data_IF_106864570729
#
_entry.id   IF_106864570729
#
_cell.length_a   1.000
_cell.length_b   1.000
_cell.length_c   1.000
_cell.angle_alpha   90.00
_cell.angle_beta   90.00
_cell.angle_gamma   90.00
#
_symmetry.space_group_name_H-M   'P 1'
#
loop_
_entity.id
_entity.type
_entity.pdbx_description
1 polymer ?
#
# COMPACT_ATOMS: atom_id res chain seq x y z
N UNK A 1 -16.25 17.88 -6.73
CA UNK A 1 -16.39 18.66 -5.73
C UNK A 1 -15.54 17.50 -4.61
N UNK A 2 -14.27 18.24 -4.40
CA UNK A 2 -13.53 17.55 -3.56
C UNK A 2 -13.24 17.97 -2.23
N UNK A 3 -13.40 17.65 -1.32
CA UNK A 3 -13.41 18.23 0.36
C UNK A 3 -11.92 17.77 1.11
N UNK A 4 -11.29 18.46 1.07
CA UNK A 4 -9.87 18.45 2.02
C UNK A 4 -10.10 18.94 3.71
N UNK A 5 -9.62 18.50 5.01
CA UNK A 5 -9.68 19.32 5.79
C UNK A 5 -8.31 18.71 6.90
N UNK A 6 -7.69 20.21 7.29
CA UNK A 6 -6.87 20.64 7.71
C UNK A 6 -7.28 20.32 9.32
N UNK A 7 -6.49 19.83 9.58
CA UNK A 7 -6.49 19.27 11.71
C UNK A 7 -5.24 19.47 11.88
N UNK A 8 -5.19 20.02 13.19
CA UNK A 8 -3.92 20.84 13.72
C UNK A 8 -3.03 19.55 14.40
N UNK A 9 -3.67 18.02 14.44
CA UNK A 9 -3.55 16.72 14.87
C UNK A 9 -3.37 15.88 14.51
N UNK A 10 -3.14 14.32 13.84
CA UNK A 10 -3.69 13.31 13.62
C UNK A 10 -4.90 13.05 14.72
N UNK A 11 -6.40 12.51 14.47
CA UNK A 11 -7.11 11.98 15.21
C UNK A 11 -7.15 11.16 16.30
N UNK A 12 -6.78 10.57 17.25
CA UNK A 12 -7.15 9.32 18.21
C UNK A 12 -8.37 8.43 17.54
N UNK A 13 -8.27 7.44 17.48
CA UNK A 13 -9.35 5.89 17.43
C UNK A 13 -10.30 6.97 16.99
N UNK A 14 -11.53 6.88 17.23
CA UNK A 14 -13.08 7.67 17.13
C UNK A 14 -13.01 9.22 17.49
N UNK A 15 -12.18 9.66 17.83
CA UNK A 15 -12.12 11.39 17.58
C UNK A 15 -11.97 12.02 16.42
N UNK A 16 -11.93 11.20 15.27
CA UNK A 16 -12.39 11.40 13.65
C UNK A 16 -13.59 12.30 13.39
N UNK A 17 -14.41 11.63 14.23
CA UNK A 17 -15.85 11.53 14.73
C UNK A 17 -16.10 13.33 14.73
N UNK A 18 -15.65 13.72 15.66
CA UNK A 18 -16.07 15.10 15.89
C UNK A 18 -15.69 16.33 15.02
N UNK A 19 -14.95 15.98 13.71
CA UNK A 19 -14.25 16.39 12.93
C UNK A 19 -15.61 16.26 11.48
N UNK A 20 -15.78 15.24 11.58
CA UNK A 20 -16.79 14.79 10.39
C UNK A 20 -18.20 14.92 11.12
N UNK A 21 -18.51 15.22 12.22
CA UNK A 21 -20.12 15.18 12.40
C UNK A 21 -21.07 16.40 11.44
N UNK A 22 -20.24 17.79 11.38
CA UNK A 22 -20.43 19.16 10.94
C UNK A 22 -20.88 18.86 9.71
N UNK A 23 -20.00 17.90 8.87
CA UNK A 23 -19.82 17.68 7.25
C UNK A 23 -21.22 16.73 6.89
N UNK A 24 -20.73 15.92 7.42
CA UNK A 24 -21.89 14.41 7.57
C UNK A 24 -23.40 15.33 7.75
N UNK A 25 -23.51 15.67 8.88
CA UNK A 25 -24.71 16.52 9.16
C UNK A 25 -25.24 17.58 7.72
N UNK A 26 -24.52 17.90 7.75
CA UNK A 26 -24.83 19.26 5.90
C UNK A 26 -24.84 18.09 4.57
N UNK A 27 -24.26 16.61 4.46
CA UNK A 27 -24.48 15.55 3.77
C UNK A 27 -25.92 15.05 3.73
N UNK A 28 -26.06 14.93 4.92
CA UNK A 28 -27.39 13.79 5.18
C UNK A 28 -28.48 15.00 4.48
N UNK A 29 -28.55 16.01 5.06
CA UNK A 29 -29.74 17.13 4.62
C UNK A 29 -30.01 17.38 3.30
N UNK A 30 -28.60 17.31 2.64
CA UNK A 30 -28.35 17.54 1.44
C UNK A 30 -28.88 16.35 0.89
N UNK A 31 -29.00 15.24 1.07
CA UNK A 31 -29.19 14.00 0.26
C UNK A 31 -30.27 13.66 0.55
N UNK A 32 -31.25 13.87 1.43
CA UNK A 32 -32.93 13.61 2.20
C UNK A 32 -33.28 14.38 1.64
N UNK A 33 -33.43 16.17 1.82
CA UNK A 33 -33.78 17.11 1.66
C UNK A 33 -33.98 17.55 0.24
N UNK A 34 -32.34 17.69 -0.30
CA UNK A 34 -32.08 18.28 -1.18
C UNK A 34 -31.25 19.88 -0.84
N UNK A 35 -30.63 20.75 -1.67
CA UNK A 35 -30.48 22.16 -1.47
C UNK A 35 -31.43 22.54 -3.12
N UNK A 36 -31.79 23.97 -2.29
CA UNK A 36 -32.61 24.18 -3.86
C UNK A 36 -31.49 25.34 -4.14
N UNK A 37 -31.37 25.79 -4.97
CA UNK A 37 -30.10 26.82 -5.78
C UNK A 37 -31.38 27.65 -6.09
N UNK A 38 -31.80 29.00 -5.87
CA UNK A 38 -32.70 30.15 -6.40
C UNK A 38 -32.46 30.52 -7.64
N UNK A 39 -31.47 30.26 -8.47
CA UNK A 39 -31.03 30.66 -9.44
C UNK A 39 -29.50 29.88 -10.06
N UNK A 40 -29.80 29.43 -11.01
CA UNK A 40 -28.26 28.46 -11.71
C UNK A 40 -27.76 28.98 -12.87
N UNK A 41 -26.91 29.32 -13.43
CA UNK A 41 -26.34 29.73 -14.89
C UNK A 41 -27.60 29.48 -16.06
N UNK A 42 -27.77 27.27 -15.94
CA UNK A 42 -28.67 26.81 -17.14
C UNK A 42 -30.23 27.41 -16.62
N UNK A 43 -30.36 27.48 -15.56
CA UNK A 43 -31.90 27.74 -14.60
C UNK A 43 -32.21 28.65 -14.15
N UNK A 44 -32.93 29.97 -14.69
CA UNK A 44 -33.22 31.03 -14.12
C UNK A 44 -34.03 31.45 -12.62
N UNK A 45 -34.75 29.89 -12.68
CA UNK A 45 -35.92 29.69 -12.02
C UNK A 45 -35.82 28.69 -10.78
N UNK A 46 -34.20 28.39 -10.87
CA UNK A 46 -33.48 27.60 -9.92
C UNK A 46 -33.69 26.10 -10.02
N UNK A 47 -33.07 25.26 -9.34
CA UNK A 47 -33.08 24.46 -9.13
C UNK A 47 -32.73 23.65 -7.78
N UNK A 48 -32.89 22.47 -7.52
CA UNK A 48 -33.05 21.66 -6.59
C UNK A 48 -32.04 20.30 -6.92
N UNK A 49 -30.96 20.10 -5.85
CA UNK A 49 -29.93 19.13 -5.73
C UNK A 49 -29.89 18.55 -4.85
N UNK A 50 -29.22 17.43 -5.15
CA UNK A 50 -29.20 15.93 -3.71
C UNK A 50 -27.64 15.87 -3.91
N UNK A 51 -27.31 15.63 -3.11
CA UNK A 51 -25.16 15.53 -2.98
C UNK A 51 -25.29 14.27 -2.13
N UNK A 52 -24.54 12.91 -2.79
CA UNK A 52 -23.64 11.76 -2.09
C UNK A 52 -22.52 11.82 -2.14
N UNK A 53 -21.66 11.20 -1.13
CA UNK A 53 -20.63 11.12 -1.34
C UNK A 53 -20.50 9.34 -2.20
N UNK A 54 -19.40 9.63 -3.49
CA UNK A 54 -19.94 8.03 -4.13
C UNK A 54 -18.47 7.14 -3.85
N UNK A 55 -17.48 8.16 -3.48
CA UNK A 55 -16.13 7.16 -3.22
C UNK A 55 -15.43 7.52 -2.12
N UNK A 56 -14.91 6.87 -0.85
CA UNK A 56 -13.51 7.22 -0.17
C UNK A 56 -12.28 6.64 -0.72
N UNK A 57 -11.63 7.85 -0.88
CA UNK A 57 -10.10 8.14 -1.48
C UNK A 57 -9.16 8.31 -0.16
N UNK A 58 -8.64 6.99 0.19
CA UNK A 58 -7.63 7.26 1.41
C UNK A 58 -6.24 6.26 1.00
N UNK A 59 -5.03 6.49 1.17
CA UNK A 59 -4.23 5.75 2.32
C UNK A 59 -4.97 4.53 3.10
N UNK A 60 -4.49 3.32 3.17
CA UNK A 60 -5.31 2.34 3.93
C UNK A 60 -5.22 2.76 5.30
N UNK A 61 -4.27 3.07 5.95
CA UNK A 61 -4.17 3.66 7.51
C UNK A 61 -5.31 4.33 7.78
N UNK A 62 -5.27 5.74 7.27
CA UNK A 62 -6.51 6.79 6.97
C UNK A 62 -8.00 6.43 6.56
N UNK A 63 -7.95 5.45 5.60
CA UNK A 63 -9.16 4.82 5.64
C UNK A 63 -10.04 3.97 6.36
N UNK A 64 -9.26 3.54 7.01
CA UNK A 64 -9.87 2.63 8.19
C UNK A 64 -9.89 2.71 9.38
N UNK A 65 -9.31 4.37 9.58
CA UNK A 65 -9.59 5.31 10.78
C UNK A 65 -10.65 5.81 10.28
N UNK A 66 -10.72 6.52 9.06
CA UNK A 66 -11.99 7.15 8.84
C UNK A 66 -13.37 6.17 8.77
N UNK A 67 -13.19 5.21 8.39
CA UNK A 67 -14.27 4.13 8.14
C UNK A 67 -14.60 3.09 10.03
N UNK A 68 -13.80 3.90 10.33
CA UNK A 68 -13.62 3.15 12.05
C UNK A 68 -13.55 1.81 11.94
N UNK A 69 -12.63 0.96 11.13
CA UNK A 69 -12.67 -0.04 11.11
C UNK A 69 -11.32 -0.76 11.84
N UNK A 70 -11.18 -2.05 11.84
CA UNK A 70 -10.28 -2.80 11.93
C UNK A 70 -9.06 -2.27 11.35
N UNK A 71 -8.10 -1.98 12.14
CA UNK A 71 -6.70 -1.81 11.23
C UNK A 71 -5.96 -2.56 10.23
N UNK A 72 -5.07 -2.68 9.72
CA UNK A 72 -4.55 -3.50 8.29
C UNK A 72 -3.81 -4.62 8.88
N UNK A 73 -3.08 -4.81 10.17
CA UNK A 73 -2.48 -5.78 11.35
C UNK A 73 -3.20 -6.64 11.79
N UNK A 74 -4.61 -6.08 12.10
CA UNK A 74 -5.80 -7.05 12.67
C UNK A 74 -5.96 -8.92 12.23
N UNK A 75 -5.61 -9.57 13.08
CA UNK A 75 -5.60 -10.74 12.65
C UNK A 75 -6.80 -11.46 12.47
N UNK A 76 -7.59 -10.71 12.83
CA UNK A 76 -9.26 -11.13 12.43
C UNK A 76 -10.22 -10.41 11.42
N UNK A 77 -9.26 -9.26 11.13
CA UNK A 77 -10.18 -7.82 10.77
C UNK A 77 -9.31 -6.99 9.81
N UNK A 78 -8.36 -7.60 9.39
CA UNK A 78 -7.45 -7.03 8.28
C UNK A 78 -7.88 -6.01 7.27
N UNK A 79 -8.82 -6.72 6.44
CA UNK A 79 -9.48 -6.73 5.19
C UNK A 79 -10.79 -6.10 5.75
N UNK A 80 -11.33 -4.64 5.08
CA UNK A 80 -12.39 -4.38 4.99
C UNK A 80 -13.60 -4.60 4.09
N UNK A 81 -13.16 -5.96 3.24
CA UNK A 81 -14.37 -6.28 2.17
C UNK A 81 -14.50 -7.52 2.64
N UNK A 82 -13.42 -8.29 3.14
CA UNK A 82 -13.88 -9.59 3.07
C UNK A 82 -13.58 -10.26 4.76
N UNK A 83 -14.20 -11.09 5.39
CA UNK A 83 -13.67 -11.77 6.46
C UNK A 83 -12.42 -12.90 6.56
N UNK A 84 -11.91 -12.89 5.56
CA UNK A 84 -10.48 -13.76 5.51
C UNK A 84 -9.75 -13.61 6.67
N UNK A 85 -9.20 -14.51 7.42
CA UNK A 85 -8.39 -14.85 8.35
C UNK A 85 -6.80 -14.07 8.14
N UNK A 86 -5.91 -13.40 8.91
CA UNK A 86 -4.70 -12.81 8.17
C UNK A 86 -3.46 -14.38 8.68
N UNK A 87 -3.96 -15.40 9.36
CA UNK A 87 -3.69 -16.50 8.58
C UNK A 87 -3.03 -17.06 7.58
N UNK A 88 -4.58 -16.55 7.24
CA UNK A 88 -4.64 -17.55 5.66
C UNK A 88 -4.24 -16.17 4.84
N UNK A 89 -3.82 -15.53 4.68
CA UNK A 89 -3.40 -14.76 3.69
C UNK A 89 -2.77 -14.99 2.41
N UNK A 90 -2.27 -15.95 2.29
CA UNK A 90 -2.39 -17.03 1.39
C UNK A 90 -2.89 -17.23 0.21
N UNK A 91 -4.27 -18.02 0.87
CA UNK A 91 -5.53 -17.86 0.51
C UNK A 91 -5.51 -17.00 -0.89
N UNK A 92 -5.42 -16.97 -2.08
CA UNK A 92 -5.81 -15.46 -3.05
C UNK A 92 -6.67 -16.02 -3.96
N UNK A 93 -7.27 -16.80 -3.84
CA UNK A 93 -8.66 -17.07 -4.93
C UNK A 93 -9.94 -16.60 -4.15
N UNK A 94 -10.26 -15.24 -4.48
CA UNK A 94 -11.47 -14.68 -4.25
C UNK A 94 -12.63 -15.46 -4.12
N UNK A 95 -13.06 -16.64 -4.76
CA UNK A 95 -13.86 -17.80 -4.58
C UNK A 95 -13.96 -17.84 -3.15
N UNK A 96 -12.88 -17.85 -2.38
CA UNK A 96 -13.10 -18.94 -0.99
C UNK A 96 -13.43 -17.31 -0.03
N UNK A 97 -13.42 -16.30 -0.13
CA UNK A 97 -13.57 -15.30 0.54
C UNK A 97 -15.03 -14.74 0.45
N UNK A 98 -15.47 -14.80 2.15
CA UNK A 98 -16.74 -14.24 2.24
C UNK A 98 -16.76 -13.29 2.55
N UNK A 99 -17.49 -12.14 1.57
CA UNK A 99 -17.91 -10.89 1.81
C UNK A 99 -18.20 -10.59 3.01
N UNK A 100 -18.22 -9.54 3.49
CA UNK A 100 -18.59 -8.50 4.64
C UNK A 100 -19.72 -8.24 4.66
N UNK A 101 -20.49 -8.50 5.36
CA UNK A 101 -22.54 -8.19 5.72
C UNK A 101 -22.52 -6.37 6.31
N UNK A 102 -22.48 -5.71 5.54
CA UNK A 102 -22.68 -4.14 5.54
C UNK A 102 -24.15 -3.38 6.29
N UNK A 103 -25.35 -4.79 6.68
CA UNK A 103 -26.02 -4.91 7.76
C UNK A 103 -25.33 -4.96 9.19
N UNK A 104 -24.56 -6.19 9.18
CA UNK A 104 -24.24 -6.18 10.40
C UNK A 104 -23.43 -5.18 10.73
N UNK A 105 -22.38 -5.17 10.08
CA UNK A 105 -21.43 -3.99 10.06
C UNK A 105 -22.13 -2.80 11.08
N UNK A 106 -23.22 -2.28 10.21
CA UNK A 106 -23.96 -1.13 10.16
C UNK A 106 -24.49 -1.18 11.86
N UNK A 107 -25.12 -2.58 12.19
CA UNK A 107 -25.84 -2.87 13.54
C UNK A 107 -24.29 -2.90 14.64
N UNK A 108 -23.68 -3.34 14.28
CA UNK A 108 -22.43 -3.40 15.11
C UNK A 108 -21.80 -1.70 15.46
N UNK A 109 -21.55 -0.98 14.57
CA UNK A 109 -21.06 0.39 14.82
C UNK A 109 -22.40 1.13 15.48
N UNK A 110 -23.55 1.16 15.36
CA UNK A 110 -24.51 1.30 16.55
C UNK A 110 -24.52 0.80 17.85
N UNK A 111 -24.87 -0.57 17.76
CA UNK A 111 -24.27 -1.01 19.07
C UNK A 111 -23.07 -0.39 19.84
N UNK A 112 -21.93 -0.45 18.93
CA UNK A 112 -20.75 0.28 19.89
C UNK A 112 -21.02 1.25 19.81
N UNK A 113 -21.62 2.61 19.47
CA UNK A 113 -21.69 3.67 20.14
C UNK A 113 -22.53 3.48 21.32
N UNK A 114 -23.87 3.04 21.08
CA UNK A 114 -24.81 3.02 22.27
C UNK A 114 -24.50 2.02 23.46
N UNK A 115 -23.17 1.43 23.55
CA UNK A 115 -22.53 0.97 24.47
C UNK A 115 -21.89 1.78 25.37
N UNK A 116 -22.54 1.27 26.85
CA UNK A 116 -22.43 1.95 28.14
C UNK A 116 -21.02 1.95 28.58
N UNK A 117 -19.97 0.90 28.30
CA UNK A 117 -18.95 0.62 29.10
C UNK A 117 -18.18 0.66 27.90
N UNK A 118 -16.99 0.62 28.01
CA UNK A 118 -15.36 0.25 27.69
C UNK A 118 -15.12 -1.41 27.07
N UNK A 119 -15.46 -2.02 28.17
CA UNK A 119 -15.82 -3.25 28.42
C UNK A 119 -16.45 -4.10 26.51
N UNK A 120 -17.69 -3.45 26.63
CA UNK A 120 -18.92 -3.66 25.55
C UNK A 120 -18.42 -3.43 23.87
N UNK A 121 -17.51 -1.89 24.03
CA UNK A 121 -17.36 -1.52 23.06
C UNK A 121 -16.44 -2.63 22.49
N UNK A 122 -15.57 -3.23 23.33
CA UNK A 122 -14.15 -3.81 22.90
C UNK A 122 -14.56 -5.25 22.48
N UNK A 123 -15.32 -5.70 23.18
CA UNK A 123 -15.92 -7.14 22.76
C UNK A 123 -16.87 -6.91 21.27
N UNK A 124 -17.72 -5.85 21.22
CA UNK A 124 -18.23 -5.57 19.90
C UNK A 124 -17.08 -5.46 18.64
N UNK A 125 -15.67 -4.77 19.34
CA UNK A 125 -15.18 -4.33 18.15
C UNK A 125 -13.78 -5.74 18.00
N UNK A 126 -14.00 -6.59 18.69
CA UNK A 126 -13.40 -7.79 18.86
C UNK A 126 -14.01 -9.03 17.96
N UNK A 127 -15.65 -8.67 17.63
CA UNK A 127 -16.08 -9.39 17.15
C UNK A 127 -16.15 -9.23 15.46
N UNK A 128 -16.61 -7.59 15.57
CA UNK A 128 -17.37 -6.97 14.14
C UNK A 128 -16.07 -6.66 13.51
N UNK A 129 -14.96 -5.64 14.23
CA UNK A 129 -13.83 -5.32 13.73
C UNK A 129 -14.21 -3.57 13.02
N UNK A 130 -15.84 -3.21 14.04
CA UNK A 130 -15.89 -1.78 13.39
C UNK A 130 -16.29 -1.15 14.78
N UNK A 131 -16.15 0.18 14.67
CA UNK A 131 -16.45 0.89 15.73
C UNK A 131 -17.64 1.97 15.09
N UNK A 132 -17.93 2.91 16.02
CA UNK A 132 -18.85 4.17 15.13
C UNK A 132 -17.71 5.18 14.79
N UNK A 133 -18.59 5.62 13.47
CA UNK A 133 -17.88 6.78 12.38
C UNK A 133 -19.41 7.37 12.18
N UNK A 134 -18.95 8.69 12.25
CA UNK A 134 -19.96 9.48 11.33
C UNK A 134 -20.60 9.32 10.20
N UNK A 135 -19.93 8.82 9.55
CA UNK A 135 -20.53 7.86 7.93
C UNK A 135 -21.54 7.09 8.11
N UNK A 136 -21.81 6.09 9.26
CA UNK A 136 -22.73 5.41 9.44
C UNK A 136 -24.60 6.27 9.31
N UNK A 137 -24.51 7.59 9.54
CA UNK A 137 -25.70 8.38 9.31
C UNK A 137 -25.56 8.70 7.57
N UNK A 138 -24.99 8.13 6.99
CA UNK A 138 -25.33 8.38 5.54
C UNK A 138 -26.32 7.21 5.49
N UNK A 139 -27.71 6.87 4.88
CA UNK A 139 -28.77 6.35 4.59
C UNK A 139 -27.71 4.83 3.75
N UNK A 140 -27.33 5.58 2.65
CA UNK A 140 -26.46 4.66 1.34
C UNK A 140 -25.31 4.31 1.98
N UNK A 141 -24.62 4.68 2.65
CA UNK A 141 -22.85 4.22 3.05
C UNK A 141 -23.17 3.08 3.35
N UNK A 142 -22.12 2.39 2.46
CA UNK A 142 -21.38 1.15 2.74
C UNK A 142 -20.28 0.85 2.47
N UNK A 143 -19.60 0.90 3.24
CA UNK A 143 -17.53 0.50 3.42
C UNK A 143 -16.80 -0.53 2.47
N UNK A 144 -17.70 -1.42 2.41
CA UNK A 144 -17.69 -2.59 1.55
C UNK A 144 -17.03 -2.14 -0.03
N UNK A 145 -18.29 -1.12 -0.41
CA UNK A 145 -18.34 -0.55 -1.86
C UNK A 145 -17.69 0.79 -2.55
N UNK A 146 -17.18 1.67 -0.78
CA UNK A 146 -17.22 3.16 -1.09
C UNK A 146 -15.58 2.89 -0.44
N UNK A 147 -15.39 1.78 0.13
CA UNK A 147 -13.58 2.23 0.53
C UNK A 147 -13.03 1.75 -0.32
N UNK A 148 -12.66 2.41 -1.07
CA UNK A 148 -11.48 1.75 -2.25
C UNK A 148 -10.30 1.50 -2.05
N UNK A 149 -9.74 0.57 -2.82
CA UNK A 149 -7.72 0.32 -2.64
C UNK A 149 -7.07 1.13 -3.24
N UNK A 150 -7.07 2.45 -2.95
CA UNK A 150 -5.94 3.27 -4.28
C UNK A 150 -4.91 2.57 -4.53
N UNK A 151 -4.80 2.62 -5.73
CA UNK A 151 -3.81 1.94 -6.74
C UNK A 151 -2.68 2.78 -6.33
N UNK A 152 -2.17 4.49 -5.97
CA UNK A 152 -0.66 4.33 -5.69
C UNK A 152 -0.20 3.96 -4.83
N UNK A 153 -0.67 3.24 -3.37
CA UNK A 153 -0.66 3.72 -2.04
C UNK A 153 -0.02 1.50 -2.16
N UNK A 154 -1.29 1.08 -3.04
CA UNK A 154 -1.30 -0.49 -2.90
C UNK A 154 -0.76 -0.71 -4.25
N UNK A 155 -0.95 -0.33 -5.16
CA UNK A 155 0.15 -1.21 -6.01
C UNK A 155 1.41 -0.88 -6.14
N UNK A 156 1.67 1.12 -6.37
CA UNK A 156 2.65 1.00 -6.99
C UNK A 156 3.92 1.20 -5.37
N UNK A 157 3.62 2.14 -4.26
CA UNK A 157 4.31 1.60 -2.98
C UNK A 157 4.06 0.83 -2.31
N UNK A 158 2.97 0.06 -2.96
CA UNK A 158 2.86 -1.64 -1.57
C UNK A 158 3.63 -3.13 -2.73
N UNK A 159 2.85 -3.11 -3.95
CA UNK A 159 3.28 -4.27 -4.45
C UNK A 159 4.37 -4.15 -5.46
N UNK A 160 5.08 -3.19 -6.20
CA UNK A 160 5.75 -2.46 -7.41
C UNK A 160 7.09 -2.64 -6.14
N UNK A 161 6.85 -1.32 -5.58
CA UNK A 161 7.88 -1.39 -4.51
C UNK A 161 8.42 -2.51 -3.72
N UNK A 162 7.61 -3.73 -3.44
CA UNK A 162 7.56 -4.98 -2.76
C UNK A 162 8.64 -5.58 -3.73
N UNK A 163 8.03 -6.16 -4.75
CA UNK A 163 8.26 -6.81 -5.88
C UNK A 163 9.77 -6.20 -6.19
N UNK A 164 10.27 -4.68 -6.94
CA UNK A 164 11.55 -4.49 -7.58
C UNK A 164 12.63 -4.39 -5.92
N UNK A 165 12.27 -4.39 -4.41
CA UNK A 165 13.23 -4.67 -3.40
C UNK A 165 13.46 -6.05 -3.15
N UNK A 166 12.16 -6.83 -2.96
CA UNK A 166 12.36 -7.82 -1.89
C UNK A 166 12.71 -8.91 -2.98
N UNK A 167 11.45 -9.17 -4.54
CA UNK A 167 11.34 -10.34 -5.38
C UNK A 167 12.88 -9.94 -6.37
N UNK A 168 13.07 -8.62 -6.54
CA UNK A 168 14.42 -9.06 -7.65
C UNK A 168 15.44 -8.19 -6.93
N UNK A 169 15.27 -7.74 -5.65
CA UNK A 169 16.56 -7.11 -5.14
C UNK A 169 16.98 -6.20 -5.38
N UNK A 170 16.67 -5.33 -6.36
CA UNK A 170 17.22 -3.87 -6.38
C UNK A 170 17.52 -2.90 -5.79
N UNK A 171 16.76 -3.44 -4.75
CA UNK A 171 17.14 -2.64 -3.01
C UNK A 171 18.99 -2.98 -2.75
N UNK A 172 19.86 -2.04 -3.00
CA UNK A 172 21.39 -1.89 -3.15
C UNK A 172 21.84 -1.65 -1.41
N UNK A 173 21.54 -2.82 -0.82
CA UNK A 173 22.69 -3.00 0.19
C UNK A 173 24.64 -3.48 -1.25
N UNK A 174 24.83 -2.50 -1.05
CA UNK A 174 26.45 -2.64 -1.80
C UNK A 174 26.51 -4.01 -2.10
N UNK A 175 27.25 -4.69 -3.11
CA UNK A 175 27.86 -5.70 -3.05
C UNK A 175 28.49 -5.15 -1.77
N UNK A 176 28.67 -5.50 -0.84
CA UNK A 176 29.64 -5.84 0.48
C UNK A 176 30.64 -5.18 0.03
N UNK A 177 31.54 -3.86 0.40
CA UNK A 177 32.66 -3.45 0.25
C UNK A 177 33.17 -4.71 0.42
N UNK A 178 34.11 -5.41 0.66
CA UNK A 178 34.34 -6.45 1.11
C UNK A 178 33.77 -7.22 2.12
N UNK A 179 33.11 -7.84 2.05
CA UNK A 179 32.28 -8.56 3.14
C UNK A 179 33.30 -8.72 4.06
N UNK A 180 33.06 -8.13 5.16
CA UNK A 180 34.10 -7.88 6.21
C UNK A 180 33.92 -8.62 7.28
N UNK A 181 34.87 -10.11 7.08
CA UNK A 181 34.80 -10.82 8.22
C UNK A 181 34.72 -10.53 9.23
N UNK A 182 34.59 -10.71 10.23
CA UNK A 182 34.45 -10.01 11.45
C UNK A 182 35.77 -10.78 12.04
N UNK A 183 36.83 -9.74 12.73
CA UNK A 183 38.01 -10.44 13.19
C UNK A 183 37.35 -11.76 14.19
N UNK A 184 38.17 -12.69 14.71
CA UNK A 184 37.71 -13.52 15.75
C UNK A 184 37.87 -12.81 17.02
N UNK A 185 38.41 -11.61 16.77
CA UNK A 185 38.36 -10.49 18.57
C UNK A 185 37.05 -9.86 18.57
N UNK A 186 36.40 -9.56 17.94
CA UNK A 186 34.84 -9.32 17.01
C UNK A 186 33.89 -9.93 17.59
N UNK A 187 34.06 -11.17 17.12
CA UNK A 187 33.05 -12.68 17.21
C UNK A 187 33.29 -13.04 19.11
N UNK A 188 34.07 -12.86 19.65
CA UNK A 188 34.29 -13.30 20.67
C UNK A 188 34.29 -12.16 21.93
N UNK A 189 34.32 -10.55 21.50
CA UNK A 189 33.82 -9.95 22.40
C UNK A 189 32.32 -9.51 22.40
N UNK A 190 31.60 -10.40 21.16
CA UNK A 190 30.11 -10.40 21.20
C UNK A 190 29.53 -11.41 21.73
N UNK A 191 30.20 -12.42 21.46
CA UNK A 191 30.23 -13.64 23.04
C UNK A 191 29.92 -13.21 24.18
N UNK A 192 31.08 -12.92 24.61
CA UNK A 192 31.11 -12.33 25.95
C UNK A 192 29.81 -11.37 26.48
N UNK A 193 29.63 -10.46 25.45
CA UNK A 193 28.20 -9.11 25.65
C UNK A 193 27.41 -10.29 25.87
N UNK A 194 27.16 -11.16 25.33
CA UNK A 194 25.15 -11.90 24.88
C UNK A 194 25.87 -12.95 26.06
N UNK A 195 26.39 -13.40 26.95
CA UNK A 195 26.60 -14.62 27.89
C UNK A 195 26.64 -14.20 29.09
N UNK A 196 26.97 -12.42 29.34
CA UNK A 196 27.16 -11.83 30.71
C UNK A 196 25.70 -11.68 30.99
N UNK A 197 25.59 -11.76 31.91
CA UNK A 197 24.26 -11.65 32.85
C UNK A 197 24.09 -10.55 33.24
N UNK A 198 25.38 -9.71 32.90
CA UNK A 198 25.71 -8.16 33.52
C UNK A 198 25.19 -7.10 32.42
N UNK A 199 25.48 -7.56 30.88
CA UNK A 199 25.27 -6.70 30.01
C UNK A 199 24.25 -5.98 30.01
N UNK A 200 24.00 -4.41 29.56
CA UNK A 200 23.02 -3.65 29.69
C UNK A 200 22.19 -3.97 27.91
N UNK A 201 21.22 -3.72 27.78
CA UNK A 201 20.43 -3.83 26.43
C UNK A 201 20.84 -3.07 25.45
N UNK A 202 21.12 -1.80 26.02
CA UNK A 202 22.24 -0.54 25.09
C UNK A 202 23.43 -1.32 24.55
N UNK A 203 24.18 -2.55 25.58
CA UNK A 203 25.81 -3.03 25.10
C UNK A 203 25.08 -3.47 24.12
N UNK A 204 23.78 -4.77 24.34
CA UNK A 204 23.73 -5.56 22.70
C UNK A 204 23.29 -5.01 21.87
N UNK A 205 22.23 -3.29 21.60
CA UNK A 205 22.14 -2.89 20.45
C UNK A 205 23.17 -2.32 19.80
N UNK A 206 24.35 -2.35 20.32
CA UNK A 206 25.38 -2.16 19.57
C UNK A 206 26.35 -3.33 19.20
N UNK A 207 26.29 -3.96 19.01
CA UNK A 207 26.71 -5.48 18.12
C UNK A 207 26.44 -5.33 17.10
N UNK A 208 27.29 -4.85 15.85
CA UNK A 208 27.50 -4.89 14.40
C UNK A 208 27.07 -6.46 13.73
N UNK A 209 25.91 -6.16 12.98
CA UNK A 209 25.10 -6.96 12.06
C UNK A 209 25.47 -8.05 11.54
N UNK A 210 26.64 -8.24 10.95
CA UNK A 210 27.84 -8.85 10.26
C UNK A 210 28.76 -9.82 11.45
N UNK A 211 28.46 -9.48 12.45
CA UNK A 211 29.25 -10.32 14.09
C UNK A 211 27.84 -11.16 14.29
N UNK A 212 26.75 -10.21 14.32
CA UNK A 212 25.73 -11.89 14.73
C UNK A 212 25.54 -12.78 13.87
N UNK A 213 25.52 -12.37 12.53
CA UNK A 213 25.32 -13.01 11.45
C UNK A 213 26.43 -14.40 11.39
N UNK A 214 27.69 -14.28 11.69
CA UNK A 214 28.97 -14.89 12.11
C UNK A 214 28.48 -15.96 13.29
N UNK A 215 27.99 -15.24 14.05
CA UNK A 215 28.23 -16.66 15.26
C UNK A 215 26.87 -17.02 15.15
N UNK A 216 25.76 -16.63 14.63
CA UNK A 216 24.32 -17.58 14.64
C UNK A 216 24.98 -18.84 13.52
N UNK A 217 25.87 -18.19 12.29
CA UNK A 217 26.61 -19.74 11.52
C UNK A 217 27.07 -20.88 12.34
N UNK A 218 27.98 -20.16 13.60
CA UNK A 218 29.17 -21.27 14.27
C UNK A 218 28.28 -21.97 15.38
N UNK A 219 26.97 -21.30 15.76
CA UNK A 219 26.25 -22.48 17.11
C UNK A 219 24.75 -23.13 16.28
N UNK A 220 25.09 -23.24 15.03
CA UNK A 220 23.77 -24.12 13.89
C UNK A 220 22.75 -23.56 14.08
N UNK A 221 22.08 -22.60 14.89
CA UNK A 221 20.67 -22.25 14.91
C UNK A 221 19.86 -21.57 14.48
N UNK A 222 19.45 -22.53 13.41
CA UNK A 222 18.50 -22.05 12.61
C UNK A 222 18.09 -23.05 12.46
N UNK A 223 16.56 -22.98 13.12
CA UNK A 223 14.97 -22.47 12.83
C UNK A 223 14.67 -22.10 13.93
N UNK A 224 13.40 -21.29 14.11
CA UNK A 224 12.39 -20.55 13.64
C UNK A 224 11.83 -19.64 14.49
N UNK A 225 10.95 -18.62 13.48
CA UNK A 225 9.99 -17.54 14.02
C UNK A 225 10.86 -16.43 14.21
N UNK A 226 11.58 -15.84 13.26
CA UNK A 226 11.45 -14.15 12.60
C UNK A 226 13.06 -14.09 11.99
N UNK A 227 12.62 -14.38 10.76
CA UNK A 227 13.64 -13.53 9.89
C UNK A 227 12.97 -11.72 9.62
N UNK A 228 13.74 -11.71 11.03
CA UNK A 228 14.16 -9.56 10.36
C UNK A 228 14.99 -9.97 9.77
N UNK A 229 14.59 -10.08 8.39
CA UNK A 229 15.63 -9.52 7.55
C UNK A 229 16.85 -10.44 6.76
N UNK A 230 16.49 -11.09 5.73
CA UNK A 230 17.53 -11.73 4.87
C UNK A 230 18.54 -13.51 5.20
N UNK A 231 18.16 -14.23 4.19
CA UNK A 231 18.29 -15.37 4.38
C UNK A 231 19.47 -15.36 3.35
N UNK A 232 20.58 -16.18 3.17
CA UNK A 232 21.85 -16.28 2.57
C UNK A 232 21.17 -16.86 1.52
N UNK A 233 19.99 -17.72 1.47
CA UNK A 233 19.58 -17.74 -0.08
C UNK A 233 18.59 -16.93 -0.50
N UNK A 234 18.18 -15.92 0.26
CA UNK A 234 17.28 -14.58 -0.20
C UNK A 234 18.41 -13.48 -1.13
N UNK A 235 19.69 -13.51 -0.75
CA UNK A 235 20.95 -13.21 -0.83
C UNK A 235 21.67 -13.65 -2.09
N UNK A 236 21.01 -14.72 -2.46
CA UNK A 236 21.41 -15.43 -3.70
C UNK A 236 20.01 -14.62 -4.86
N UNK A 237 19.37 -14.08 -4.87
CA UNK A 237 18.24 -13.95 -5.55
C UNK A 237 18.17 -12.36 -5.96
N UNK A 238 19.24 -11.66 -5.24
CA UNK A 238 19.40 -10.58 -5.60
C UNK A 238 20.58 -10.44 -7.58
N UNK A 239 19.67 -9.24 -7.95
CA UNK A 239 20.25 -8.82 -9.22
C UNK A 239 21.41 -9.25 -8.98
N UNK A 240 22.82 -9.83 -9.52
CA UNK A 240 23.81 -9.56 -9.44
C UNK A 240 24.42 -8.19 -9.72
N UNK A 241 25.75 -7.92 -8.94
CA UNK A 241 25.97 -6.60 -9.78
C UNK A 241 26.12 -5.81 -11.11
N UNK A 242 26.70 -7.56 -12.01
CA UNK A 242 26.10 -7.32 -13.01
C UNK A 242 25.14 -6.91 -13.85
N UNK A 243 23.68 -7.65 -13.13
CA UNK A 243 22.40 -7.55 -13.75
C UNK A 243 22.11 -6.04 -13.59
N UNK A 244 22.15 -5.76 -11.94
CA UNK A 244 21.69 -4.55 -12.08
C UNK A 244 22.49 -3.40 -12.49
N UNK A 245 23.96 -3.64 -13.19
CA UNK A 245 24.89 -2.56 -13.94
C UNK A 245 24.21 -2.58 -15.45
N UNK A 246 23.33 -4.02 -15.79
CA UNK A 246 22.48 -3.94 -17.16
C UNK A 246 21.59 -2.87 -17.00
N UNK A 247 20.94 -3.14 -15.85
CA UNK A 247 19.62 -2.54 -15.40
C UNK A 247 19.82 -1.14 -15.43
N UNK A 248 20.81 -0.50 -15.59
CA UNK A 248 21.55 0.98 -15.34
C UNK A 248 21.34 1.14 -16.30
N UNK A 249 22.40 0.78 -17.51
CA UNK A 249 22.93 1.00 -18.33
C UNK A 249 21.50 1.06 -19.64
N UNK A 250 20.35 0.07 -19.16
CA UNK A 250 19.33 0.18 -20.64
C UNK A 250 18.72 0.92 -20.06
N UNK A 251 18.53 1.97 -17.97
CA UNK A 251 17.68 3.29 -18.13
C UNK A 251 18.36 4.20 -18.56
N UNK A 252 19.82 4.25 -18.92
CA UNK A 252 20.75 5.26 -19.08
C UNK A 252 20.47 5.53 -21.46
N UNK A 253 20.01 4.29 -21.71
CA UNK A 253 19.56 4.44 -22.94
C UNK A 253 18.43 4.63 -23.51
N UNK A 254 17.17 4.38 -22.71
CA UNK A 254 15.94 4.58 -22.90
C UNK A 254 16.00 6.19 -23.20
N UNK A 255 15.52 6.27 -24.65
CA UNK A 255 15.07 7.22 -24.86
C UNK A 255 13.10 7.45 -24.51
N UNK A 256 12.86 8.29 -23.71
CA UNK A 256 11.61 8.90 -23.41
C UNK A 256 11.02 10.32 -24.05
N UNK A 257 9.55 10.21 -24.21
CA UNK A 257 8.55 11.32 -24.22
C UNK A 257 9.20 12.41 -23.28
N UNK A 258 9.04 13.81 -23.34
CA UNK A 258 9.12 15.05 -22.49
C UNK A 258 8.64 14.78 -21.44
N UNK A 259 7.31 14.18 -21.42
CA UNK A 259 6.14 14.29 -20.76
C UNK A 259 6.11 12.98 -19.55
N UNK A 260 6.99 11.83 -19.60
CA UNK A 260 7.31 10.61 -19.25
C UNK A 260 8.52 10.37 -18.21
N UNK A 261 8.47 10.87 -17.35
CA UNK A 261 9.38 10.61 -16.46
C UNK A 261 9.64 9.31 -15.91
N UNK A 262 10.98 8.52 -16.27
CA UNK A 262 11.37 7.36 -15.80
C UNK A 262 11.71 7.08 -14.34
N UNK A 263 11.96 6.27 -14.23
CA UNK A 263 12.73 5.81 -12.92
C UNK A 263 14.06 6.70 -12.71
N UNK A 264 15.12 6.58 -11.98
CA UNK A 264 16.40 6.99 -11.66
C UNK A 264 16.92 6.37 -12.30
N UNK A 265 17.88 6.61 -13.13
CA UNK A 265 19.13 6.21 -13.71
C UNK A 265 19.65 5.06 -12.67
N UNK A 266 19.91 5.16 -11.24
CA UNK A 266 20.59 4.77 -10.31
C UNK A 266 19.38 4.17 -9.40
N UNK A 267 18.33 3.23 -10.17
CA UNK A 267 18.07 2.74 -9.35
C UNK A 267 18.18 1.92 -8.68
N UNK A 268 18.04 1.61 -6.92
CA UNK A 268 18.53 0.80 -6.49
C UNK A 268 19.59 1.22 -5.47
N UNK A 269 20.26 2.60 -6.04
CA UNK A 269 21.08 3.15 -4.95
C UNK A 269 20.84 4.37 -3.91
N UNK A 270 21.34 3.89 -2.89
CA UNK A 270 20.64 4.75 -1.30
C UNK A 270 20.93 6.29 -2.10
N UNK A 271 21.65 6.91 -2.98
CA UNK A 271 21.60 8.14 -3.33
C UNK A 271 20.79 8.88 -3.72
N UNK A 272 19.93 8.24 -4.34
CA UNK A 272 18.53 8.92 -4.81
C UNK A 272 17.95 8.99 -3.74
N UNK A 273 17.24 8.54 -2.79
CA UNK A 273 16.39 8.76 -1.61
C UNK A 273 15.37 7.55 -1.96
N UNK A 274 14.05 7.93 -1.47
CA UNK A 274 12.66 7.13 -1.41
C UNK A 274 12.42 7.72 -2.69
N UNK A 275 12.23 6.53 -3.43
CA UNK A 275 11.18 6.43 -4.43
C UNK A 275 9.73 6.71 -4.75
N UNK A 276 9.17 7.60 -5.33
CA UNK A 276 8.07 8.26 -5.23
C UNK A 276 7.34 6.87 -6.07
N UNK A 277 6.04 6.71 -5.66
CA UNK A 277 4.91 6.19 -6.05
C UNK A 277 4.80 6.02 -7.90
N UNK A 278 4.79 7.17 -8.55
CA UNK A 278 5.01 7.61 -10.04
C UNK A 278 6.56 7.03 -10.75
N UNK A 279 7.85 7.15 -9.68
CA UNK A 279 8.76 6.08 -9.84
C UNK A 279 8.48 4.94 -10.12
N UNK A 280 7.86 4.24 -9.66
CA UNK A 280 7.63 3.40 -9.13
C UNK A 280 6.64 2.59 -10.29
N UNK A 281 5.69 3.48 -10.66
CA UNK A 281 4.94 3.59 -11.58
C UNK A 281 5.64 2.76 -13.29
N UNK A 282 6.34 3.96 -13.34
CA UNK A 282 7.64 4.10 -14.78
C UNK A 282 8.27 2.82 -14.69
N UNK A 283 8.58 2.66 -13.54
CA UNK A 283 9.75 0.85 -13.62
C UNK A 283 8.87 0.20 -14.21
N UNK A 284 7.84 -0.04 -13.47
CA UNK A 284 7.08 -1.63 -13.80
C UNK A 284 6.25 -1.01 -15.13
N UNK A 285 5.64 -0.61 -15.17
CA UNK A 285 5.45 -0.11 -17.14
C UNK A 285 6.26 -0.80 -18.10
N UNK A 286 7.23 0.09 -17.60
CA UNK A 286 8.58 -0.80 -19.45
C UNK A 286 9.82 -0.89 -18.90
N UNK A 287 10.75 0.05 -17.78
CA UNK A 287 11.56 -0.10 -17.77
C UNK A 287 12.37 -1.68 -17.40
N UNK A 288 11.68 -1.83 -16.08
CA UNK A 288 11.84 -2.91 -15.07
C UNK A 288 12.36 -4.38 -16.15
N UNK A 289 10.96 -4.74 -16.91
CA UNK A 289 10.66 -5.72 -17.50
C UNK A 289 10.89 -5.93 -18.70
N UNK A 290 11.09 -4.91 -19.81
CA UNK A 290 12.28 -4.68 -20.45
C UNK A 290 13.44 -4.92 -20.30
N UNK A 291 14.11 -4.37 -18.97
CA UNK A 291 15.32 -4.54 -18.93
C UNK A 291 16.16 -6.30 -18.44
N UNK A 292 15.01 -6.66 -17.47
CA UNK A 292 14.68 -7.87 -17.67
C UNK A 292 14.58 -8.88 -18.96
N UNK A 293 13.62 -8.57 -19.91
CA UNK A 293 13.54 -9.38 -20.72
C UNK A 293 14.40 -9.26 -21.99
N UNK A 294 15.86 -8.66 -21.69
CA UNK A 294 16.82 -8.26 -22.64
C UNK A 294 17.95 -8.72 -21.98
N UNK A 295 18.08 -8.83 -20.44
CA UNK A 295 19.10 -9.91 -19.91
C UNK A 295 18.61 -11.04 -19.65
N UNK A 296 17.65 -11.96 -19.96
CA UNK A 296 17.07 -13.29 -19.37
C UNK A 296 16.11 -13.46 -20.67
N UNK A 297 16.30 -13.60 -21.71
CA UNK A 297 15.49 -13.82 -22.59
C UNK A 297 16.60 -15.30 -22.96
N UNK A 298 16.93 -16.22 -22.16
CA UNK A 298 16.76 -17.56 -22.44
C UNK A 298 16.02 -18.29 -23.57
N UNK A 299 16.37 -19.31 -24.62
CA UNK A 299 15.68 -20.39 -24.83
C UNK A 299 15.93 -21.37 -24.25
N UNK A 300 14.46 -22.11 -24.65
CA UNK A 300 13.98 -23.62 -23.57
C UNK A 300 15.16 -24.65 -23.48
N UNK A 301 15.89 -24.83 -24.60
CA UNK A 301 17.09 -25.63 -23.96
C UNK A 301 18.11 -25.23 -23.41
N UNK A 302 18.28 -23.82 -23.17
CA UNK A 302 19.14 -23.53 -22.05
C UNK A 302 18.78 -23.15 -20.91
N UNK A 303 17.27 -23.28 -20.29
CA UNK A 303 16.44 -23.12 -19.29
C UNK A 303 16.64 -24.68 -18.74
N UNK A 304 16.45 -25.66 -19.52
CA UNK A 304 15.73 -27.12 -18.92
C UNK A 304 17.03 -27.98 -17.95
N UNK A 305 17.96 -26.93 -18.43
CA UNK A 305 19.38 -27.99 -17.52
C UNK A 305 20.38 -26.58 -16.54
N UNK A 306 19.75 -25.64 -16.87
CA UNK A 306 20.21 -24.52 -15.94
C UNK A 306 19.41 -23.99 -14.81
N UNK A 307 19.59 -24.40 -13.11
CA UNK A 307 18.47 -23.50 -12.27
C UNK A 307 18.44 -22.23 -12.23
N UNK A 308 19.70 -21.58 -12.34
CA UNK A 308 19.68 -20.04 -12.45
C UNK A 308 18.83 -19.24 -13.75
N UNK A 309 19.05 -20.29 -14.66
CA UNK A 309 18.36 -19.51 -15.96
C UNK A 309 16.72 -19.52 -15.82
N UNK A 310 16.45 -20.92 -15.33
CA UNK A 310 15.38 -21.22 -14.84
C UNK A 310 14.41 -20.27 -13.42
N UNK A 311 15.54 -19.70 -13.01
CA UNK A 311 14.95 -18.78 -12.09
C UNK A 311 14.96 -17.66 -11.99
N UNK A 312 15.71 -17.38 -13.02
CA UNK A 312 15.47 -15.88 -14.09
C UNK A 312 14.30 -15.80 -15.33
N UNK A 313 13.98 -16.76 -15.49
CA UNK A 313 12.70 -17.27 -15.54
C UNK A 313 11.55 -16.76 -15.20
N UNK A 314 11.33 -17.35 -14.41
CA UNK A 314 10.08 -17.40 -13.51
C UNK A 314 10.58 -15.92 -12.57
N UNK A 315 11.35 -15.48 -12.10
CA UNK A 315 11.27 -13.66 -11.97
C UNK A 315 11.12 -12.62 -12.61
N UNK A 316 11.54 -12.97 -14.79
CA UNK A 316 10.99 -12.06 -15.66
C UNK A 316 9.32 -12.52 -15.76
N UNK A 317 8.95 -13.92 -16.08
CA UNK A 317 7.71 -14.11 -15.66
C UNK A 317 6.72 -13.40 -14.51
N UNK A 318 7.07 -13.69 -13.51
CA UNK A 318 6.68 -12.50 -12.35
C UNK A 318 6.48 -11.26 -12.39
N UNK A 319 7.46 -10.66 -12.93
CA UNK A 319 7.60 -9.19 -13.11
C UNK A 319 6.79 -8.94 -14.35
N UNK A 320 6.66 -9.64 -15.86
CA UNK A 320 5.55 -9.41 -16.26
C UNK A 320 4.47 -9.26 -16.06
N UNK A 321 3.61 -10.26 -15.53
CA UNK A 321 2.78 -10.30 -15.19
C UNK A 321 2.24 -9.53 -13.91
N UNK A 322 3.21 -8.88 -13.11
CA UNK A 322 3.25 -7.58 -12.64
C UNK A 322 2.87 -6.78 -13.74
N UNK A 323 3.42 -6.49 -14.29
CA UNK A 323 3.15 -5.15 -15.44
C UNK A 323 1.99 -4.85 -16.11
N UNK A 324 1.90 -6.11 -16.71
CA UNK A 324 0.39 -6.35 -17.11
C UNK A 324 -0.53 -5.88 -16.70
N UNK A 325 -0.91 -6.25 -15.31
CA UNK A 325 -1.54 -6.56 -14.34
C UNK A 325 -2.05 -5.05 -13.75
N UNK A 326 -0.48 -4.50 -13.67
CA UNK A 326 -1.29 -3.03 -13.19
C UNK A 326 -1.45 -2.23 -14.53
N UNK A 327 -0.93 -2.51 -15.86
CA UNK A 327 -1.45 -1.88 -17.15
C UNK A 327 -3.13 -2.13 -17.30
N UNK A 328 -3.51 -3.40 -17.13
CA UNK A 328 -4.97 -3.48 -17.15
C UNK A 328 -5.60 -2.39 -15.89
N UNK A 329 -5.12 -2.50 -14.46
CA UNK A 329 -5.94 -1.66 -13.99
C UNK A 329 -5.59 -0.32 -14.14
N UNK A 330 -4.42 0.29 -14.29
CA UNK A 330 -3.63 1.87 -14.81
C UNK A 330 -5.03 2.21 -15.98
N UNK A 331 -5.39 1.03 -16.97
CA UNK A 331 -5.65 2.18 -18.26
C UNK A 331 -6.83 3.29 -18.10
N UNK A 332 -6.94 4.10 -19.18
CA UNK A 332 -7.84 5.08 -19.12
C UNK A 332 -9.26 4.64 -19.32
N UNK A 333 -9.53 3.59 -19.66
CA UNK A 333 -10.69 2.92 -20.13
C UNK A 333 -10.81 1.64 -19.49
N UNK A 334 -12.13 1.25 -19.01
CA UNK A 334 -12.66 0.09 -18.05
C UNK A 334 -14.23 -0.53 -18.90
N UNK A 335 -13.78 -1.57 -18.48
CA UNK A 335 -14.52 -3.22 -18.75
C UNK A 335 -14.66 -4.33 -18.13
N UNK A 336 -15.39 -4.99 -18.18
CA UNK A 336 -15.66 -6.42 -17.79
C UNK A 336 -14.05 -7.15 -17.85
N UNK A 337 -13.60 -6.90 -19.18
CA UNK A 337 -11.98 -7.05 -19.70
C UNK A 337 -11.24 -6.71 -18.95
N UNK A 338 -10.96 -5.32 -18.95
CA UNK A 338 -10.30 -5.17 -17.72
C UNK A 338 -9.53 -5.54 -16.56
N UNK A 339 -11.44 -5.34 -16.15
CA UNK A 339 -11.46 -5.94 -14.49
C UNK A 339 -10.91 -7.24 -14.46
N UNK A 340 -11.53 -8.28 -15.61
CA UNK A 340 -10.88 -9.42 -15.36
C UNK A 340 -9.64 -10.08 -15.72
N UNK A 341 -8.72 -9.55 -16.44
CA UNK A 341 -7.91 -9.44 -17.15
C UNK A 341 -6.51 -8.95 -15.68
N UNK A 342 -7.11 -7.85 -15.19
CA UNK A 342 -6.43 -7.09 -14.00
C UNK A 342 -6.63 -8.51 -13.30
N UNK A 343 -7.27 -8.79 -12.99
CA UNK A 343 -7.67 -10.20 -11.27
C UNK A 343 -6.64 -11.34 -11.94
N UNK A 344 -7.16 -11.26 -12.81
CA UNK A 344 -5.92 -13.02 -13.30
C UNK A 344 -4.86 -12.37 -13.56
N UNK A 345 -4.06 -11.64 -14.45
CA UNK A 345 -2.71 -11.49 -14.47
C UNK A 345 -2.52 -11.29 -12.66
N UNK A 346 -2.83 -10.41 -11.79
CA UNK A 346 -2.89 -10.21 -10.62
C UNK A 346 -2.24 -11.55 -10.10
N UNK A 347 -3.20 -12.41 -9.34
CA UNK A 347 -3.64 -13.81 -9.19
C UNK A 347 -2.58 -14.94 -9.50
N UNK A 348 -2.26 -15.06 -10.83
CA UNK A 348 -0.64 -15.54 -11.81
C UNK A 348 0.03 -14.66 -11.27
N UNK A 349 0.57 -13.35 -10.96
CA UNK A 349 1.53 -13.04 -10.15
C UNK A 349 1.88 -13.44 -8.86
N UNK A 350 0.61 -13.44 -7.95
CA UNK A 350 0.61 -13.77 -6.50
C UNK A 350 1.39 -15.42 -6.44
N UNK A 351 0.27 -16.15 -7.38
CA UNK A 351 0.51 -17.58 -7.47
C UNK A 351 2.20 -17.74 -7.63
N UNK A 352 3.01 -17.11 -8.80
CA UNK A 352 4.38 -17.20 -8.80
C UNK A 352 5.10 -17.10 -7.89
N UNK A 353 4.57 -15.80 -7.38
CA UNK A 353 5.58 -15.19 -6.03
C UNK A 353 5.55 -16.98 -4.46
N UNK A 354 4.42 -17.25 -4.63
CA UNK A 354 4.32 -18.16 -3.53
C UNK A 354 5.14 -19.69 -4.12
N UNK A 355 4.80 -19.69 -5.45
CA UNK A 355 5.88 -20.95 -5.33
C UNK A 355 7.67 -20.69 -5.52
N UNK A 356 7.77 -19.53 -6.26
CA UNK A 356 9.30 -19.24 -5.50
C UNK A 356 9.65 -18.58 -4.45
N UNK A 357 8.95 -18.38 -3.54
CA UNK A 357 8.93 -18.52 -2.15
C UNK A 357 7.57 -19.28 -1.38
N UNK A 358 7.97 -20.51 -1.25
CA UNK A 358 6.53 -21.35 -0.85
C UNK A 358 5.87 -20.90 0.97
N UNK A 359 7.61 -20.34 1.88
CA UNK A 359 7.44 -19.98 3.03
C UNK A 359 7.12 -18.50 3.40
N UNK A 360 6.87 -17.56 2.22
CA UNK A 360 6.42 -16.02 2.52
C UNK A 360 4.98 -16.00 2.53
N UNK A 361 5.11 -15.79 3.56
CA UNK A 361 3.84 -14.69 4.16
C UNK A 361 2.89 -13.36 3.31
N UNK A 362 2.50 -13.56 2.25
CA UNK A 362 1.81 -12.39 1.96
C UNK A 362 1.24 -11.36 2.95
N UNK A 363 1.31 -9.82 2.60
CA UNK A 363 1.14 -8.69 3.29
C UNK A 363 -0.30 -8.42 2.50
N UNK A 364 -0.83 -7.66 3.91
CA UNK A 364 -2.53 -6.63 3.26
C UNK A 364 -2.46 -6.51 2.15
N UNK A 365 -1.63 -5.64 1.21
CA UNK A 365 -1.38 -4.89 0.13
C UNK A 365 -1.26 -5.79 -0.95
N UNK A 366 -0.94 -7.23 -1.05
CA UNK A 366 -1.08 -8.52 -1.76
C UNK A 366 -2.75 -8.62 -1.89
N UNK A 367 -3.37 -9.02 -0.48
CA UNK A 367 -4.92 -9.30 -0.55
C UNK A 367 -5.41 -8.05 -1.17
N UNK A 368 -5.24 -6.69 -0.87
CA UNK A 368 -6.14 -5.57 -1.25
C UNK A 368 -5.75 -5.60 -2.90
N UNK A 369 -4.71 -5.73 -3.26
CA UNK A 369 -4.48 -5.40 -4.61
C UNK A 369 -6.11 -6.57 -5.60
N UNK A 370 -5.85 -8.00 -4.82
CA UNK A 370 -6.89 -8.80 -5.72
C UNK A 370 -8.45 -8.56 -5.49
N UNK A 371 -8.70 -7.28 -4.79
CA UNK A 371 -9.70 -6.40 -4.62
C UNK A 371 -10.06 -5.57 -5.84
N UNK A 372 -9.45 -5.11 -5.78
CA UNK A 372 -9.24 -3.65 -6.89
C UNK A 372 -10.25 -3.68 -8.46
N UNK A 373 -10.38 -5.40 -8.93
CA UNK A 373 -10.98 -5.29 -9.83
C UNK A 373 -12.90 -5.36 -9.72
N UNK A 374 -13.21 -5.56 -8.44
CA UNK A 374 -14.83 -5.34 -8.71
C UNK A 374 -14.80 -3.67 -8.80
N UNK A 375 -13.82 -2.60 -7.75
CA UNK A 375 -13.40 -1.24 -8.29
C UNK A 375 -13.33 -0.60 -9.45
N UNK A 376 -12.76 -1.28 -10.19
CA UNK A 376 -12.74 -0.89 -11.61
C UNK A 376 -13.97 -0.50 -11.96
N UNK A 377 -15.04 -1.65 -12.12
CA UNK A 377 -16.80 -2.04 -12.75
C UNK A 377 -17.18 -0.62 -12.02
N UNK A 378 -17.74 -0.47 -10.51
CA UNK A 378 -17.81 0.14 -10.23
C UNK A 378 -18.06 1.69 -9.95
N UNK A 379 -16.00 2.05 -10.71
CA UNK A 379 -16.15 3.37 -10.48
C UNK A 379 -15.70 3.85 -11.66
N UNK A 380 -14.96 3.04 -12.35
CA UNK A 380 -14.11 2.92 -14.07
C UNK A 380 -13.11 3.28 -13.18
N UNK A 381 -12.54 3.74 -14.33
CA UNK A 381 -10.67 4.09 -14.68
C UNK A 381 -10.24 4.32 -13.00
N UNK A 382 -9.18 3.74 -12.61
CA UNK A 382 -8.67 4.10 -11.65
C UNK A 382 -7.77 5.12 -11.45
N UNK A 383 -7.70 5.86 -12.25
CA UNK A 383 -7.06 7.37 -12.43
C UNK A 383 -8.16 8.34 -11.55
N UNK A 384 -9.41 7.89 -11.98
CA UNK A 384 -10.63 8.43 -10.95
C UNK A 384 -11.33 8.83 -9.88
N UNK A 385 -9.76 7.92 -9.01
CA UNK A 385 -10.19 7.34 -7.60
C UNK A 385 -8.90 7.17 -7.09
N UNK A 386 -7.29 7.78 -7.33
CA UNK A 386 -6.20 7.00 -7.06
C UNK A 386 -5.95 8.41 -5.76
N UNK A 387 -4.91 8.04 -5.25
CA UNK A 387 -3.90 9.49 -4.31
C UNK A 387 -3.38 10.63 -4.91
N UNK A 388 -2.36 10.59 -6.25
CA UNK A 388 -2.42 11.44 -6.57
C UNK A 388 -2.78 12.71 -6.65
N UNK A 389 -4.02 13.05 -6.80
CA UNK A 389 -4.57 14.63 -6.85
C UNK A 389 -4.50 15.02 -5.12
N UNK A 390 -4.70 14.28 -4.49
CA UNK A 390 -4.73 14.27 -3.09
C UNK A 390 -3.56 14.63 -2.34
N UNK A 391 -2.29 13.53 -2.54
CA UNK A 391 -1.48 14.10 -2.06
C UNK A 391 -0.84 15.18 -2.80
N UNK A 392 -1.11 16.01 -3.59
CA UNK A 392 -0.49 16.89 -4.67
C UNK A 392 -1.15 18.68 -3.80
N UNK A 393 -2.41 18.60 -3.24
CA UNK A 393 -2.94 19.22 -2.47
C UNK A 393 -2.93 19.31 -1.06
N UNK A 394 -2.27 18.36 -0.48
CA UNK A 394 -1.72 18.18 0.67
C UNK A 394 -0.29 18.97 0.96
N UNK A 395 0.38 18.10 -0.30
CA UNK A 395 1.61 19.19 -0.60
C UNK A 395 1.59 20.67 -0.46
N UNK A 396 0.41 20.84 -1.14
CA UNK A 396 0.14 22.61 -1.17
C UNK A 396 -0.36 23.18 -0.10
N UNK A 397 -1.46 22.77 0.58
CA UNK A 397 -1.77 22.99 1.90
C UNK A 397 -0.55 22.76 2.86
N UNK A 398 0.44 21.71 2.78
CA UNK A 398 1.75 21.99 3.73
C UNK A 398 2.44 22.76 3.94
N UNK A 399 2.52 23.47 2.44
CA UNK A 399 3.43 24.92 1.91
C UNK A 399 3.02 26.13 2.66
N UNK A 400 1.74 26.21 2.59
CA UNK A 400 0.77 27.27 2.98
C UNK A 400 1.19 27.55 4.91
N UNK A 401 1.32 28.96 4.66
CA UNK A 401 1.77 29.54 6.17
C UNK A 401 0.78 29.41 7.05
N UNK A 402 0.47 28.72 8.26
CA UNK A 402 -0.55 28.66 8.72
C UNK A 402 -0.09 29.44 9.68
N UNK A 403 -0.64 30.23 10.62
CA UNK A 403 -0.30 30.75 11.71
C UNK A 403 -0.31 30.21 13.26
N UNK A 404 -0.79 29.06 13.26
CA UNK A 404 -1.39 28.14 13.86
C UNK A 404 -2.83 28.43 14.83
N UNK A 405 -3.29 29.70 14.67
CA UNK A 405 -4.43 30.16 15.41
C UNK A 405 -5.66 29.95 15.05
N UNK A 406 -6.47 29.18 16.12
CA UNK A 406 -7.62 28.97 15.67
C UNK A 406 -8.45 29.81 16.20
N UNK A 407 -9.17 30.57 14.97
CA UNK A 407 -10.48 31.63 15.74
C UNK A 407 -10.25 33.71 15.71
N UNK A 408 -9.17 33.64 14.68
CA UNK A 408 -9.37 35.02 14.12
C UNK A 408 -9.67 34.99 12.60
N UNK A 409 -11.20 35.48 12.45
CA UNK A 409 -11.74 35.59 11.46
C UNK A 409 -11.00 37.18 11.06
N UNK A 410 -10.13 36.88 9.52
CA UNK A 410 -9.83 37.96 9.09
C UNK A 410 -10.97 38.74 8.98
N UNK A 411 -11.61 39.71 9.30
CA UNK A 411 -12.32 40.99 8.39
C UNK A 411 -11.82 41.24 7.46
N UNK A 412 -11.75 40.35 5.98
CA UNK A 412 -11.73 41.20 4.53
C UNK A 412 -12.93 41.44 4.09
N UNK A 413 -13.03 42.92 4.70
CA UNK A 413 -14.03 43.75 3.93
C UNK A 413 -13.30 44.36 2.74
N UNK A 414 -13.36 43.38 2.15
CA UNK A 414 -12.55 43.71 0.26
C UNK A 414 -13.60 43.22 -0.52
N UNK A 415 -14.41 44.10 -1.58
CA UNK A 415 -14.94 43.81 -2.62
C UNK A 415 -14.79 42.34 -3.19
N UNK A 416 -16.07 41.59 -3.74
CA UNK A 416 -16.38 40.72 -4.61
C UNK A 416 -16.06 41.85 -5.92
N UNK A 417 -15.24 40.76 -6.79
CA UNK A 417 -15.43 40.66 -8.41
C UNK A 417 -14.78 39.57 -8.73
N UNK A 418 -15.50 39.02 -9.45
CA UNK A 418 -15.31 37.68 -10.40
C UNK A 418 -15.43 36.54 -9.98
#
# INVERSE_FOLDING_TARGET
MYLNAVMPKEPKLDQSNHYMEPLITQLNNSYENGVKFTRTYKHHEGRQTRSAIAVFVNDLPGGKKVAQMAGHQSKSHFCSLCTLHKDRINEIDPAFWVPRDVVALRHAAYAWKNATSKAERDAIFAKYGVRWSELWRLSYYDPIKMLVIDGMHNLFEGLVQFHCRYVLGIDGSEAETEETIPTTREIDGAKNILSSSRSSEAAKGRIKFHVLKAICREKGLLPEQSLSRLTKRFMLNLLQTSELQALHAALRSTQRPSWQRGPPVNLGCKTHGKLKADQWRSAIEFDVPVSLAQSWAHSDAEVQNDEKKQRQRQLLDSTMLLAVAVGWGTSDVTSQIHAYDYTRHMMAYLQTILMLYPSFKLRPNHHGALHIGPFLLQFGPMRGWWMYPFERIIGILQKTNTNSKLGKTYNVSGCAYC
#
